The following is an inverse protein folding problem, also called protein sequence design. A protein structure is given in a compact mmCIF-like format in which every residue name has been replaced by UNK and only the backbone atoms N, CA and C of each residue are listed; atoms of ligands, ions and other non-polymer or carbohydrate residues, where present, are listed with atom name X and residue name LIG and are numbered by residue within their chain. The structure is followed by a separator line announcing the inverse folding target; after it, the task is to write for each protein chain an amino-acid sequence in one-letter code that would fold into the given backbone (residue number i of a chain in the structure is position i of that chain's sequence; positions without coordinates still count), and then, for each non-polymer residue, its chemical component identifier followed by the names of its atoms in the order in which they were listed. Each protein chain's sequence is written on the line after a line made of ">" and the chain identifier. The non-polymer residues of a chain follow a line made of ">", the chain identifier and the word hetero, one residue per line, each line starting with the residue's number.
data_IF_496569758094
#
_entry.id   IF_496569758094
#
_cell.length_a   1.000
_cell.length_b   1.000
_cell.length_c   1.000
_cell.angle_alpha   90.00
_cell.angle_beta   90.00
_cell.angle_gamma   90.00
#
_symmetry.space_group_name_H-M   'P 1'
#
loop_
_entity.id
_entity.type
_entity.pdbx_description
1 polymer ?
#
# COMPACT_ATOMS: atom_id res chain seq x y z
N UNK A 1 -10.89 -28.89 -23.18
CA UNK A 1 -10.31 -27.60 -23.22
C UNK A 1 -8.92 -27.15 -22.94
N UNK A 2 -8.44 -26.99 -24.72
CA UNK A 2 -7.26 -26.36 -23.97
C UNK A 2 -6.57 -25.23 -23.30
N UNK A 3 -5.68 -25.58 -22.50
CA UNK A 3 -5.25 -24.32 -21.26
C UNK A 3 -4.27 -23.17 -21.91
N UNK A 4 -4.73 -22.25 -22.42
CA UNK A 4 -3.69 -21.03 -22.96
C UNK A 4 -2.75 -20.11 -22.11
N UNK A 5 -2.60 -20.93 -20.81
CA UNK A 5 -1.53 -20.04 -19.98
C UNK A 5 -1.52 -20.81 -18.40
N UNK A 6 -0.52 -21.54 -18.20
CA UNK A 6 0.23 -21.74 -17.39
C UNK A 6 0.37 -20.46 -16.69
N UNK A 7 -0.19 -19.88 -15.29
CA UNK A 7 -0.18 -18.97 -14.45
C UNK A 7 -1.17 -18.08 -14.75
N UNK A 8 -1.81 -18.02 -15.82
CA UNK A 8 -2.88 -16.88 -15.78
C UNK A 8 -4.16 -17.19 -14.66
N UNK A 9 -5.10 -15.83 -14.24
CA UNK A 9 -6.39 -16.13 -13.44
C UNK A 9 -7.61 -16.39 -14.51
N UNK A 10 -7.32 -16.16 -15.53
CA UNK A 10 -8.74 -16.36 -16.43
C UNK A 10 -8.05 -16.16 -18.00
N UNK A 11 -8.48 -16.72 -18.71
CA UNK A 11 -8.10 -16.84 -20.29
C UNK A 11 -9.67 -16.49 -21.14
N UNK A 12 -9.54 -14.95 -21.59
CA UNK A 12 -10.73 -14.55 -22.30
C UNK A 12 -10.61 -14.37 -24.01
N UNK A 13 -11.06 -15.02 -24.36
CA UNK A 13 -11.49 -14.54 -25.92
C UNK A 13 -12.77 -13.39 -25.53
N UNK A 14 -11.78 -12.38 -26.69
CA UNK A 14 -12.13 -10.98 -26.54
C UNK A 14 -13.38 -11.02 -27.49
N UNK A 15 -14.71 -11.14 -27.80
CA UNK A 15 -15.61 -10.55 -29.06
C UNK A 15 -16.40 -9.56 -28.53
N UNK A 16 -15.96 -9.16 -30.19
CA UNK A 16 -17.06 -7.51 -30.63
C UNK A 16 -18.24 -7.68 -30.39
N UNK A 17 -18.95 -7.03 -29.02
CA UNK A 17 -20.13 -7.17 -28.61
C UNK A 17 -21.40 -5.80 -29.48
N UNK A 18 -20.30 -4.74 -29.65
CA UNK A 18 -20.92 -3.71 -30.42
C UNK A 18 -20.03 -3.18 -31.79
N UNK A 19 -20.38 -2.70 -32.67
CA UNK A 19 -19.96 -1.81 -34.24
C UNK A 19 -18.92 -0.82 -32.87
N UNK A 20 -17.76 -0.44 -33.27
CA UNK A 20 -16.98 1.20 -32.96
C UNK A 20 -17.74 1.84 -33.37
N UNK A 21 -17.63 3.45 -33.12
CA UNK A 21 -17.01 3.50 -31.94
C UNK A 21 -17.69 3.22 -30.74
N UNK A 22 -18.92 2.51 -30.90
CA UNK A 22 -19.97 2.49 -29.53
C UNK A 22 -19.24 2.09 -28.00
N UNK A 23 -18.15 0.80 -27.98
CA UNK A 23 -17.47 0.54 -26.96
C UNK A 23 -16.89 1.02 -26.12
N UNK A 24 -15.96 2.02 -27.35
CA UNK A 24 -14.69 3.09 -26.88
C UNK A 24 -15.97 4.42 -26.37
N UNK A 25 -16.64 4.68 -26.56
CA UNK A 25 -17.60 5.95 -26.06
C UNK A 25 -18.21 5.54 -24.41
N UNK A 26 -19.00 4.32 -24.49
CA UNK A 26 -19.22 3.71 -23.33
C UNK A 26 -18.13 3.39 -22.25
N UNK A 27 -17.04 3.01 -22.74
CA UNK A 27 -16.07 2.65 -22.04
C UNK A 27 -15.19 4.15 -21.42
N UNK A 28 -15.08 4.97 -22.03
CA UNK A 28 -15.18 6.51 -21.46
C UNK A 28 -15.44 7.04 -20.75
N UNK A 29 -17.25 7.04 -20.47
CA UNK A 29 -18.04 7.85 -20.24
C UNK A 29 -18.48 6.46 -18.80
N UNK A 30 -18.14 5.17 -19.15
CA UNK A 30 -18.03 4.47 -17.88
C UNK A 30 -16.73 4.76 -16.83
N UNK A 31 -15.54 4.76 -17.37
CA UNK A 31 -14.25 5.47 -16.51
C UNK A 31 -14.55 6.99 -15.96
N UNK A 32 -14.93 7.70 -16.72
CA UNK A 32 -14.85 9.27 -16.07
C UNK A 32 -16.09 9.56 -14.85
N UNK A 33 -17.28 8.31 -14.99
CA UNK A 33 -18.14 8.15 -13.84
C UNK A 33 -17.74 7.47 -12.51
N UNK A 34 -16.61 6.38 -12.93
CA UNK A 34 -16.14 6.18 -11.88
C UNK A 34 -15.19 6.75 -10.90
N UNK A 35 -14.18 7.61 -12.24
CA UNK A 35 -12.98 8.40 -11.93
C UNK A 35 -13.62 9.55 -11.13
N UNK A 36 -14.47 10.45 -11.35
CA UNK A 36 -15.59 11.45 -10.94
C UNK A 36 -16.05 11.19 -9.62
N UNK A 37 -16.87 9.87 -9.80
CA UNK A 37 -17.37 9.46 -8.08
C UNK A 37 -16.62 9.11 -6.91
N UNK A 38 -14.80 8.41 -7.80
CA UNK A 38 -13.79 8.17 -6.52
C UNK A 38 -13.43 8.95 -6.09
N UNK A 39 -12.99 10.26 -7.07
CA UNK A 39 -12.28 11.66 -6.75
C UNK A 39 -13.13 12.25 -5.90
N UNK A 40 -14.24 12.31 -5.99
CA UNK A 40 -15.30 13.05 -5.17
C UNK A 40 -14.96 12.16 -3.60
N UNK A 41 -15.34 11.08 -3.52
CA UNK A 41 -15.00 10.76 -2.30
C UNK A 41 -13.80 10.75 -1.84
N UNK A 42 -12.75 10.49 -2.36
CA UNK A 42 -11.71 10.25 -1.71
C UNK A 42 -10.95 11.60 -1.50
N UNK A 43 -10.71 12.40 -2.85
CA UNK A 43 -9.84 13.03 -3.20
C UNK A 43 -10.22 14.66 -3.14
N UNK A 44 -11.43 14.82 -3.20
CA UNK A 44 -12.58 16.12 -3.23
C UNK A 44 -12.07 17.21 -1.62
N UNK A 45 -11.87 18.01 -1.59
CA UNK A 45 -11.97 18.85 -0.66
C UNK A 45 -13.45 18.71 0.10
N UNK A 46 -14.56 18.92 -0.12
CA UNK A 46 -15.69 18.76 0.12
C UNK A 46 -16.16 16.99 -0.06
N UNK A 47 -15.20 16.40 -0.33
CA UNK A 47 -15.67 15.12 -0.25
C UNK A 47 -15.87 14.36 0.98
N UNK A 48 -15.84 12.85 1.66
CA UNK A 48 -16.17 12.17 2.80
C UNK A 48 -14.71 12.01 3.44
N UNK A 49 -13.77 11.45 2.71
CA UNK A 49 -12.81 11.48 3.01
C UNK A 49 -11.13 12.03 3.16
N UNK A 50 -11.51 13.24 2.24
CA UNK A 50 -10.60 14.23 2.19
C UNK A 50 -9.19 13.91 2.25
N UNK A 51 -8.89 13.09 1.37
CA UNK A 51 -7.37 12.79 1.45
C UNK A 51 -6.42 13.31 0.24
N UNK A 52 -6.57 14.49 -0.34
CA UNK A 52 -6.38 15.73 -1.18
C UNK A 52 -5.25 15.68 -0.86
N UNK A 53 -5.03 15.52 0.26
CA UNK A 53 -3.17 16.21 0.71
C UNK A 53 -2.62 15.19 0.13
N UNK A 54 -1.42 15.65 -0.28
CA UNK A 54 -0.39 15.05 -0.84
C UNK A 54 0.39 13.78 -0.55
N UNK A 55 0.33 13.90 1.02
CA UNK A 55 1.26 12.73 1.61
C UNK A 55 0.15 11.95 2.53
N UNK A 56 -1.18 12.04 2.87
CA UNK A 56 -2.09 11.27 3.06
C UNK A 56 -3.22 10.32 1.74
N UNK A 57 -3.22 10.66 0.77
CA UNK A 57 -3.72 10.14 -0.24
C UNK A 57 -3.02 9.19 -0.89
N UNK A 58 -1.30 9.98 -0.90
CA UNK A 58 -0.44 8.74 -1.39
C UNK A 58 0.21 7.74 -0.54
N UNK A 59 -0.31 8.04 1.13
CA UNK A 59 0.18 6.88 1.49
C UNK A 59 -0.53 6.61 1.42
N UNK A 60 -1.98 6.46 1.33
CA UNK A 60 -2.63 5.28 2.01
C UNK A 60 -2.81 4.10 0.47
N UNK A 61 -2.77 5.18 -0.92
CA UNK A 61 -2.75 4.60 -1.80
C UNK A 61 -1.28 3.48 -2.69
N UNK A 62 -0.40 4.30 -1.80
CA UNK A 62 0.87 3.45 -1.86
C UNK A 62 0.80 1.96 -1.31
N UNK A 63 0.44 1.97 -0.10
CA UNK A 63 0.59 1.15 0.72
C UNK A 63 -0.34 -0.01 0.19
N UNK A 64 -1.84 0.40 -0.34
CA UNK A 64 -2.80 -0.15 -1.07
C UNK A 64 -1.73 -1.32 -1.83
N UNK A 65 -1.17 -0.42 -2.87
CA UNK A 65 -0.18 -1.29 -3.77
C UNK A 65 0.55 -2.05 -3.27
N UNK A 66 1.21 -2.01 -2.10
CA UNK A 66 1.85 -3.50 -1.01
C UNK A 66 1.21 -4.32 -0.69
N UNK A 67 0.44 -3.93 -0.05
CA UNK A 67 -0.95 -5.24 0.10
C UNK A 67 -1.47 -6.08 -1.13
N UNK A 68 -1.67 -5.40 -2.33
CA UNK A 68 -2.00 -6.07 -3.49
C UNK A 68 -0.70 -6.83 -3.85
N UNK A 69 0.46 -6.20 -4.04
CA UNK A 69 1.64 -6.96 -4.14
C UNK A 69 1.72 -8.33 -2.52
N UNK A 70 1.64 -8.05 -1.61
CA UNK A 70 1.88 -8.96 -0.89
C UNK A 70 0.70 -9.97 -0.89
N UNK A 71 -0.56 -9.68 -1.17
CA UNK A 71 -1.78 -10.84 -1.76
C UNK A 71 -1.46 -11.51 -2.99
N UNK A 72 -0.79 -11.00 -4.01
CA UNK A 72 -0.77 -11.84 -5.55
C UNK A 72 0.60 -12.39 -5.08
N UNK A 73 2.00 -11.77 -5.22
CA UNK A 73 3.42 -12.28 -5.15
C UNK A 73 3.82 -12.70 -3.95
N UNK A 74 3.56 -12.19 -2.90
CA UNK A 74 4.25 -12.76 -2.11
C UNK A 74 3.36 -14.21 -1.27
N UNK A 75 2.10 -13.81 -1.30
CA UNK A 75 0.62 -15.27 -0.54
C UNK A 75 0.36 -15.65 -2.06
N UNK A 76 0.74 -15.57 -3.14
CA UNK A 76 0.05 -16.19 -4.10
C UNK A 76 -1.65 -16.39 -4.35
N UNK A 77 -2.30 -15.43 -3.11
CA UNK A 77 -3.57 -15.69 -3.66
C UNK A 77 -4.08 -16.26 -1.93
N UNK A 78 -3.53 -17.03 -1.26
CA UNK A 78 -3.47 -17.28 0.33
C UNK A 78 -4.34 -16.94 0.80
N UNK A 79 -5.40 -17.08 1.43
CA UNK A 79 -6.04 -18.90 1.59
C UNK A 79 -6.59 -19.06 0.52
N UNK A 80 -7.07 -18.56 -0.59
CA UNK A 80 -7.69 -18.57 -1.27
C UNK A 80 -7.51 -20.11 -2.20
N UNK A 81 -8.27 -21.12 -2.43
CA UNK A 81 -8.16 -22.04 -3.73
C UNK A 81 -8.03 -21.73 -4.97
N UNK A 82 -7.13 -22.13 -5.94
CA UNK A 82 -7.03 -21.72 -7.35
C UNK A 82 -8.20 -22.13 -8.31
N UNK A 83 -9.23 -23.05 -7.45
CA UNK A 83 -10.54 -23.96 -7.73
C UNK A 83 -11.89 -22.49 -7.73
N UNK A 84 -11.35 -21.89 -6.98
CA UNK A 84 -12.60 -20.42 -6.01
C UNK A 84 -11.96 -19.53 -6.86
N UNK A 85 -10.44 -18.86 -7.22
CA UNK A 85 -10.00 -17.88 -7.89
C UNK A 85 -10.43 -18.19 -9.98
N UNK A 86 -10.49 -19.40 -9.99
CA UNK A 86 -10.93 -19.57 -11.48
C UNK A 86 -12.39 -19.93 -11.87
N UNK A 87 -12.90 -20.09 -10.60
CA UNK A 87 -14.62 -20.15 -11.40
C UNK A 87 -15.77 -19.30 -10.83
N UNK A 88 -15.07 -18.18 -10.15
CA UNK A 88 -15.51 -17.08 -9.12
C UNK A 88 -16.18 -16.00 -10.32
N UNK A 89 -17.55 -15.28 -10.12
CA UNK A 89 -17.54 -14.51 -10.92
C UNK A 89 -16.61 -13.15 -10.71
N UNK A 90 -16.61 -12.65 -11.66
CA UNK A 90 -15.58 -11.21 -11.36
C UNK A 90 -15.78 -10.27 -10.43
N UNK A 91 -16.79 -9.87 -10.45
CA UNK A 91 -17.37 -9.14 -9.65
C UNK A 91 -17.39 -9.16 -7.88
N UNK A 92 -17.11 -10.60 -7.89
CA UNK A 92 -17.71 -11.14 -6.58
C UNK A 92 -15.89 -11.35 -5.91
N UNK A 93 -15.33 -11.71 -6.75
CA UNK A 93 -14.04 -12.15 -6.47
C UNK A 93 -13.19 -10.60 -6.35
N UNK A 94 -13.57 -9.39 -7.05
CA UNK A 94 -12.86 -8.69 -7.00
C UNK A 94 -13.11 -7.57 -6.05
N UNK A 95 -14.42 -7.77 -5.51
CA UNK A 95 -14.87 -7.39 -4.17
C UNK A 95 -14.70 -7.92 -3.08
N UNK A 96 -14.64 -9.45 -2.88
CA UNK A 96 -14.03 -9.93 -1.92
C UNK A 96 -12.34 -9.49 -1.51
N UNK A 97 -11.88 -9.52 -2.65
CA UNK A 97 -10.07 -9.02 -2.76
C UNK A 97 -9.85 -7.47 -2.16
N UNK A 98 -10.49 -6.87 -2.79
CA UNK A 98 -10.76 -5.60 -2.51
C UNK A 98 -11.18 -5.64 -1.14
N UNK A 99 -11.83 -5.99 -0.48
CA UNK A 99 -12.39 -5.81 1.05
C UNK A 99 -11.06 -6.39 2.12
N UNK A 100 -10.51 -7.26 1.86
CA UNK A 100 -9.36 -8.14 2.26
C UNK A 100 -8.36 -7.17 2.49
N UNK A 101 -8.20 -6.66 0.80
CA UNK A 101 -6.82 -5.65 0.81
C UNK A 101 -6.78 -4.57 1.73
N UNK A 102 -8.34 -3.50 2.15
CA UNK A 102 -8.75 -2.43 2.91
C UNK A 102 -8.26 -3.07 3.94
N UNK A 103 -9.30 -3.95 4.74
CA UNK A 103 -8.46 -4.78 6.02
C UNK A 103 -7.32 -4.63 6.72
N UNK A 104 -6.31 -5.12 5.48
CA UNK A 104 -4.92 -5.32 5.93
C UNK A 104 -4.44 -3.86 6.08
N UNK A 105 -4.91 -3.08 4.87
CA UNK A 105 -4.58 -1.89 4.83
C UNK A 105 -4.77 -0.97 6.35
N UNK A 106 -5.78 -1.21 6.75
CA UNK A 106 -6.31 -0.39 7.91
C UNK A 106 -6.11 -0.98 9.25
N UNK A 107 -5.32 -2.34 9.23
CA UNK A 107 -4.91 -3.03 10.68
C UNK A 107 -3.06 -2.59 9.98
N UNK A 108 -2.31 -2.40 9.28
CA UNK A 108 -1.37 -2.21 8.92
C UNK A 108 -1.11 -0.21 9.61
N UNK A 109 -1.47 0.23 8.41
CA UNK A 109 -1.61 1.63 8.84
C UNK A 109 -2.23 1.99 10.49
N UNK A 110 -3.59 1.86 10.63
CA UNK A 110 -3.82 1.94 12.04
C UNK A 110 -3.52 1.21 13.45
N UNK A 111 -3.97 -0.15 12.84
CA UNK A 111 -2.81 -1.10 14.00
C UNK A 111 -1.54 -0.75 14.29
N UNK A 112 -0.91 -0.96 13.20
CA UNK A 112 0.84 -1.44 13.38
C UNK A 112 1.31 0.33 13.49
N UNK A 113 1.47 1.12 11.96
CA UNK A 113 1.83 1.93 11.81
C UNK A 113 1.63 3.58 13.11
N UNK A 114 0.55 3.59 13.29
CA UNK A 114 -0.14 4.56 14.52
C UNK A 114 -0.08 4.43 15.93
N UNK A 115 -0.87 3.10 16.07
CA UNK A 115 -0.70 2.47 16.52
C UNK A 115 0.21 1.66 17.78
N UNK A 116 0.51 0.98 17.59
CA UNK A 116 1.82 -0.11 17.52
C UNK A 116 3.32 0.80 17.99
N UNK A 117 3.36 1.12 16.58
CA UNK A 117 5.06 1.81 16.51
C UNK A 117 4.98 3.08 17.58
N UNK A 118 3.65 4.10 16.68
CA UNK A 118 3.37 5.31 16.96
C UNK A 118 2.88 5.46 18.62
N UNK A 119 2.62 4.89 19.37
CA UNK A 119 2.58 4.86 20.82
C UNK A 119 4.03 4.19 21.62
N UNK A 120 3.99 3.40 20.91
CA UNK A 120 5.23 2.61 22.05
C UNK A 120 7.06 2.40 21.55
N UNK A 121 6.74 3.11 20.23
CA UNK A 121 7.93 3.32 19.86
C UNK A 121 8.71 4.88 19.08
N UNK A 122 8.27 5.31 17.75
CA UNK A 122 8.90 6.34 17.21
C UNK A 122 7.26 6.88 17.28
N UNK A 123 7.24 8.11 18.15
CA UNK A 123 5.60 9.12 18.23
C UNK A 123 5.51 9.79 17.36
N UNK A 124 6.30 10.17 15.86
CA UNK A 124 5.93 11.02 14.82
C UNK A 124 4.87 10.07 13.87
N UNK A 125 4.54 8.35 13.91
CA UNK A 125 3.95 8.04 13.57
C UNK A 125 2.35 7.91 13.62
N UNK A 126 2.36 8.83 14.58
CA UNK A 126 0.83 9.16 15.35
C UNK A 126 0.78 10.51 15.17
N UNK A 127 -0.22 11.09 14.50
CA UNK A 127 -0.87 11.92 14.40
C UNK A 127 -1.01 12.51 15.75
N UNK A 128 -2.17 12.04 16.21
CA UNK A 128 -2.47 12.01 18.00
C UNK A 128 -1.09 12.87 18.86
N UNK A 129 0.01 11.82 18.73
CA UNK A 129 1.38 12.14 19.61
C UNK A 129 2.02 13.15 18.84
N UNK A 130 1.96 13.37 17.47
CA UNK A 130 2.51 14.86 17.28
C UNK A 130 1.40 15.80 17.64
N UNK A 131 0.16 16.20 17.94
CA UNK A 131 -0.72 16.95 18.24
C UNK A 131 0.33 17.54 19.69
N UNK A 132 0.14 16.52 20.51
CA UNK A 132 0.62 17.51 21.50
C UNK A 132 2.10 18.49 21.54
N UNK A 133 2.68 18.02 20.65
CA UNK A 133 3.79 19.03 19.90
C UNK A 133 3.42 20.78 20.29
N UNK A 134 3.95 21.70 20.85
CA UNK A 134 3.70 23.48 21.10
C UNK A 134 3.27 23.65 19.25
N UNK A 135 2.38 24.17 18.62
CA UNK A 135 2.19 24.95 17.74
C UNK A 135 2.07 23.95 16.46
N UNK A 136 1.78 22.87 17.13
CA UNK A 136 1.44 21.81 16.24
C UNK A 136 0.30 21.77 15.69
N UNK A 137 -0.96 21.82 14.67
CA UNK A 137 -1.76 21.72 13.76
C UNK A 137 -2.30 20.44 13.25
N UNK A 138 -3.26 19.27 13.66
CA UNK A 138 -4.00 18.99 13.57
C UNK A 138 -3.78 18.55 11.44
N UNK A 139 -3.94 19.61 10.61
CA UNK A 139 -3.36 19.50 9.53
C UNK A 139 -1.85 18.70 9.41
N UNK A 140 -0.90 19.43 9.71
CA UNK A 140 0.67 19.17 9.76
C UNK A 140 0.98 17.54 10.46
N UNK A 141 0.19 17.75 11.81
CA UNK A 141 1.06 16.12 12.43
C UNK A 141 0.26 15.38 11.75
N UNK A 142 -0.69 15.01 10.55
CA UNK A 142 -1.22 14.09 10.11
C UNK A 142 -0.31 14.06 9.14
N UNK A 143 0.20 14.73 8.07
CA UNK A 143 0.53 15.05 7.10
C UNK A 143 2.17 14.32 7.06
N UNK A 144 3.06 14.65 8.79
CA UNK A 144 4.23 14.46 8.99
C UNK A 144 3.80 13.19 8.93
N UNK A 145 3.15 12.35 10.12
CA UNK A 145 3.20 11.23 9.92
C UNK A 145 2.71 10.25 9.03
N UNK A 146 1.88 10.77 7.70
CA UNK A 146 1.86 9.96 6.52
C UNK A 146 3.18 9.73 5.85
N UNK A 147 3.83 10.95 5.83
CA UNK A 147 5.03 11.24 5.48
C UNK A 147 5.91 9.85 5.59
N UNK A 148 5.93 10.31 7.31
CA UNK A 148 7.42 8.97 7.51
C UNK A 148 6.61 7.58 7.20
N UNK A 149 5.37 7.32 7.40
CA UNK A 149 4.47 6.10 7.35
C UNK A 149 4.90 5.70 5.56
N UNK A 150 4.77 6.73 4.64
CA UNK A 150 4.65 6.38 3.19
C UNK A 150 6.66 6.31 2.83
N UNK A 151 7.65 6.79 3.66
CA UNK A 151 9.17 6.73 3.02
C UNK A 151 8.94 5.44 4.12
N UNK A 152 8.49 4.82 4.20
CA UNK A 152 8.57 3.30 5.03
C UNK A 152 7.80 1.98 3.70
N UNK A 153 6.73 3.44 3.57
CA UNK A 153 6.21 2.26 2.00
C UNK A 153 7.13 2.71 0.74
N UNK A 154 7.73 3.43 0.61
CA UNK A 154 8.46 3.14 -0.57
C UNK A 154 9.74 2.18 -0.32
N UNK A 155 10.65 1.50 0.56
CA UNK A 155 11.06 1.19 0.27
C UNK A 155 10.79 -0.40 0.45
N UNK A 156 9.39 -1.28 1.59
CA UNK A 156 9.05 -1.49 1.62
C UNK A 156 8.40 -2.35 -0.08
N UNK A 157 7.82 -1.47 -0.85
CA UNK A 157 7.31 -1.37 -2.15
C UNK A 157 8.28 -2.24 -3.33
N UNK A 158 9.92 -1.78 -3.17
CA UNK A 158 10.63 -2.14 -3.75
C UNK A 158 11.50 -3.48 -3.14
N UNK A 159 11.37 -3.83 -2.08
CA UNK A 159 11.96 -4.75 -1.43
C UNK A 159 11.47 -6.15 -1.64
N UNK A 160 9.82 -6.16 -1.20
CA UNK A 160 8.52 -6.77 -1.08
C UNK A 160 8.58 -7.28 -2.83
N UNK A 161 8.60 -7.09 -3.78
CA UNK A 161 8.76 -7.34 -4.92
C UNK A 161 9.91 -8.20 -5.26
N UNK A 162 11.40 -7.65 -5.16
CA UNK A 162 12.35 -7.61 -6.09
C UNK A 162 12.60 -9.23 -4.99
N UNK A 163 12.76 -9.64 -3.99
CA UNK A 163 12.99 -10.73 -3.55
C UNK A 163 12.03 -12.16 -4.31
N UNK A 164 10.84 -12.05 -4.71
CA UNK A 164 10.19 -12.87 -5.46
C UNK A 164 10.65 -13.32 -7.20
N UNK A 165 10.51 -11.20 -7.35
CA UNK A 165 10.75 -11.09 -9.27
C UNK A 165 12.24 -11.67 -9.43
N UNK A 166 13.58 -11.03 -8.82
CA UNK A 166 14.41 -10.64 -8.84
C UNK A 166 15.42 -11.55 -8.54
N UNK A 167 14.94 -12.47 -7.36
CA UNK A 167 16.30 -13.02 -6.87
C UNK A 167 15.27 -14.53 -6.37
N UNK A 168 14.13 -14.59 -7.56
CA UNK A 168 13.80 -16.10 -7.83
C UNK A 168 13.15 -17.15 -6.60
N UNK A 169 12.67 -16.05 -5.68
CA UNK A 169 12.51 -16.62 -4.50
C UNK A 169 13.52 -17.27 -2.93
N UNK A 170 14.65 -17.15 -3.54
CA UNK A 170 15.78 -17.85 -2.68
C UNK A 170 15.54 -16.83 -1.39
N UNK A 171 15.67 -17.63 -0.35
CA UNK A 171 15.72 -18.85 0.28
C UNK A 171 14.86 -19.52 0.54
N UNK A 172 13.73 -19.50 0.27
CA UNK A 172 12.37 -19.75 0.05
C UNK A 172 11.76 -20.45 -0.67
N UNK A 173 12.55 -20.84 -1.74
CA UNK A 173 12.14 -21.85 -2.81
C UNK A 173 11.05 -22.79 -2.30
N UNK A 174 11.88 -23.85 -1.13
CA UNK A 174 11.44 -24.59 -0.90
C UNK A 174 10.22 -25.10 -0.45
N UNK A 175 9.78 -23.29 0.53
CA UNK A 175 8.84 -23.49 1.53
C UNK A 175 7.00 -23.35 0.88
N UNK A 176 6.01 -23.67 1.32
CA UNK A 176 5.11 -23.93 1.26
C UNK A 176 4.43 -22.80 1.30
N UNK A 177 2.87 -22.28 0.91
CA UNK A 177 2.15 -21.24 1.87
C UNK A 177 1.58 -21.82 3.09
N UNK A 178 1.23 -20.86 3.87
CA UNK A 178 1.37 -19.71 4.25
C UNK A 178 3.03 -19.20 4.52
N UNK A 179 3.92 -20.32 4.75
CA UNK A 179 5.34 -20.15 5.30
C UNK A 179 6.06 -19.39 4.64
N UNK A 180 6.18 -19.72 3.43
CA UNK A 180 7.29 -18.52 2.64
C UNK A 180 6.36 -17.34 2.28
N UNK A 181 5.11 -17.04 2.38
CA UNK A 181 4.44 -15.46 2.24
C UNK A 181 4.89 -14.86 3.81
N UNK A 182 4.37 -15.47 4.77
CA UNK A 182 4.78 -15.03 6.03
C UNK A 182 6.45 -14.68 6.72
N UNK A 183 7.52 -15.66 5.80
CA UNK A 183 9.00 -15.59 5.97
C UNK A 183 9.65 -14.49 5.21
N UNK A 184 8.82 -14.28 3.95
CA UNK A 184 9.21 -13.06 3.34
C UNK A 184 8.73 -11.86 3.71
N UNK A 185 7.90 -11.82 3.69
CA UNK A 185 7.06 -10.41 4.59
C UNK A 185 7.52 -10.14 5.84
N UNK A 186 7.64 -10.62 6.79
CA UNK A 186 9.42 -10.56 8.07
C UNK A 186 10.33 -10.20 7.70
N UNK A 187 10.97 -10.77 6.71
CA UNK A 187 11.90 -10.65 6.35
C UNK A 187 12.62 -9.07 5.34
N UNK A 188 11.25 -8.97 4.50
CA UNK A 188 11.55 -7.80 4.00
C UNK A 188 11.41 -6.46 4.80
N UNK A 189 10.33 -6.95 6.08
CA UNK A 189 9.73 -5.64 6.84
C UNK A 189 10.87 -5.23 7.82
N UNK A 190 11.79 -6.44 7.95
CA UNK A 190 12.85 -5.99 8.95
C UNK A 190 13.77 -5.12 8.23
N UNK A 191 14.20 -6.12 7.05
CA UNK A 191 15.05 -4.75 6.18
C UNK A 191 14.73 -3.54 5.87
N UNK A 192 13.65 -3.59 5.65
CA UNK A 192 12.69 -1.94 5.22
C UNK A 192 12.85 -1.12 6.64
N UNK A 193 12.90 -1.92 8.00
CA UNK A 193 13.04 -1.52 8.94
C UNK A 193 14.47 -0.47 9.36
N UNK A 194 15.59 -1.62 8.99
CA UNK A 194 17.01 -1.34 8.96
C UNK A 194 17.06 -0.04 7.88
N UNK A 195 17.03 -0.26 6.59
CA UNK A 195 17.14 1.01 5.67
C UNK A 195 16.42 2.49 6.21
N UNK A 196 14.91 2.00 6.34
CA UNK A 196 14.42 3.03 6.72
C UNK A 196 15.17 3.81 7.87
N UNK A 197 15.58 3.63 8.92
CA UNK A 197 16.54 4.04 10.00
C UNK A 197 17.90 4.86 9.49
N UNK A 198 18.20 4.31 8.37
CA UNK A 198 19.47 4.34 7.91
C UNK A 198 19.52 5.77 7.07
N UNK A 199 18.29 5.95 6.19
CA UNK A 199 18.18 6.54 5.19
C UNK A 199 16.58 7.65 5.56
N UNK A 200 15.82 7.64 6.07
CA UNK A 200 15.22 7.99 6.36
C UNK A 200 14.18 8.80 7.92
N UNK A 201 14.52 7.91 8.68
CA UNK A 201 14.85 8.48 10.32
C UNK A 201 15.49 9.63 10.48
N UNK A 202 16.32 10.04 10.14
CA UNK A 202 17.33 11.12 10.50
C UNK A 202 16.67 12.13 9.93
N UNK A 203 16.30 12.31 8.62
CA UNK A 203 15.31 13.31 7.51
C UNK A 203 13.59 13.66 8.61
N UNK A 204 13.06 12.83 9.13
CA UNK A 204 12.12 13.27 10.10
C UNK A 204 12.40 13.93 11.32
N UNK A 205 13.50 14.06 11.86
CA UNK A 205 13.69 15.07 12.97
C UNK A 205 13.44 16.61 13.06
N UNK A 206 14.00 17.25 11.89
CA UNK A 206 13.91 18.44 11.40
C UNK A 206 12.58 18.93 11.08
N UNK A 207 11.68 18.27 10.96
CA UNK A 207 10.24 18.03 10.79
C UNK A 207 9.77 18.53 11.86
N UNK A 208 9.95 18.96 13.29
CA UNK A 208 9.34 19.01 14.56
C UNK A 208 10.14 20.04 15.30
N UNK A 209 9.36 21.25 16.11
CA UNK A 209 10.37 21.91 16.60
C UNK A 209 9.54 22.00 18.03
N UNK A 210 10.54 21.74 19.14
CA UNK A 210 12.16 22.02 18.91
C UNK A 210 12.68 21.07 17.86
N UNK A 211 13.51 20.94 16.89
CA UNK A 211 14.34 19.64 16.42
C UNK A 211 15.02 18.92 17.17
N UNK A 212 15.26 17.50 16.85
CA UNK A 212 16.14 16.71 17.08
C UNK A 212 16.96 16.28 16.94
N UNK A 213 17.71 17.68 17.22
CA UNK A 213 19.06 17.74 16.48
C UNK A 213 20.00 16.37 16.58
N UNK A 214 20.13 15.96 18.26
CA UNK A 214 20.72 14.72 17.79
C UNK A 214 20.26 13.36 17.02
N UNK A 215 19.05 13.06 16.24
CA UNK A 215 19.13 12.56 15.39
C UNK A 215 18.58 12.97 13.81
N UNK A 216 18.65 14.10 14.12
CA UNK A 216 18.23 14.94 12.92
C UNK A 216 19.89 15.56 11.71
N UNK A 217 19.85 14.53 10.63
CA UNK A 217 20.80 15.51 9.40
C UNK A 217 20.02 17.07 9.12
N UNK A 218 20.46 17.76 9.16
CA UNK A 218 20.13 19.23 8.71
C UNK A 218 20.81 19.88 7.44
N UNK A 219 20.29 20.57 6.97
CA UNK A 219 20.68 21.40 5.37
C UNK A 219 21.90 22.38 6.10
N UNK A 220 23.02 22.47 5.35
CA UNK A 220 23.02 21.73 3.82
C UNK A 220 24.25 20.70 4.39
N UNK A 221 23.70 19.28 3.20
CA UNK A 221 23.64 18.09 3.22
C UNK A 221 25.21 17.84 3.06
N UNK A 222 26.18 18.21 3.81
CA UNK A 222 27.65 18.31 3.49
C UNK A 222 28.23 19.66 3.18
#
# INVERSE_FOLDING_TARGET
>A
MERFGTGYLEERKLVQRWPQPIPAIVALLLTLAVFYATWWIFQDPRGWMRMYTPYVGYMYTRWWLIVLIWMVYIFNYWPFKRSWLENTHPLVKGAVLTVISVVILWVLIKGFFESLLGNYGIAYFNPDNLMKLPRMTEFFALEYASLACLMFAAIASWLSPAWVVACEEVPWQDMNQPGKGISILVATFFLSTLIFFMTMHSHMGILYYPWQYFTSIAPPYW
#
